data_IF_562649500340
#
_entry.id   IF_562649500340
#
_cell.length_a   1.000
_cell.length_b   1.000
_cell.length_c   1.000
_cell.angle_alpha   90.00
_cell.angle_beta   90.00
_cell.angle_gamma   90.00
#
_symmetry.space_group_name_H-M   'P 1'
#
loop_
_entity.id
_entity.type
_entity.pdbx_description
1 polymer ?
#
# COMPACT_ATOMS: atom_id res chain seq x y z
N UNK A 1 -27.76 -5.96 1.16
CA UNK A 1 -26.72 -5.43 1.03
C UNK A 1 -25.46 -5.90 1.89
N UNK A 2 -24.81 -6.68 0.91
CA UNK A 2 -24.07 -7.66 2.60
C UNK A 2 -22.51 -6.44 2.85
N UNK A 3 -22.98 -6.20 4.08
CA UNK A 3 -22.05 -5.91 4.92
C UNK A 3 -20.71 -5.98 5.00
N UNK A 4 -19.19 -5.31 4.47
CA UNK A 4 -18.54 -5.60 4.80
C UNK A 4 -17.94 -5.22 6.47
N UNK A 5 -18.20 -5.40 6.85
CA UNK A 5 -17.32 -5.04 7.98
C UNK A 5 -15.46 -4.69 8.43
N UNK A 6 -15.20 -3.37 8.53
CA UNK A 6 -13.59 -3.48 8.04
C UNK A 6 -13.13 -3.46 9.44
N UNK A 7 -12.91 -4.08 10.38
CA UNK A 7 -11.67 -4.14 11.67
C UNK A 7 -10.49 -3.23 11.02
N UNK A 8 -10.28 -2.30 11.87
CA UNK A 8 -9.12 -1.21 12.08
C UNK A 8 -8.42 -1.98 13.50
N UNK A 9 -7.68 -2.64 13.80
CA UNK A 9 -6.90 -3.23 14.64
C UNK A 9 -5.68 -2.39 14.70
N UNK A 10 -5.76 -1.11 15.54
CA UNK A 10 -4.56 -0.82 16.16
C UNK A 10 -3.71 -1.08 17.71
N UNK A 11 -2.64 -2.22 16.92
CA UNK A 11 -2.10 -2.84 17.99
C UNK A 11 -0.48 -1.99 18.48
N UNK A 12 -0.89 -1.63 19.33
CA UNK A 12 0.33 -0.89 20.14
C UNK A 12 1.01 -2.31 20.62
N UNK A 13 2.16 -2.52 20.01
CA UNK A 13 3.16 -3.75 20.35
C UNK A 13 4.26 -3.48 21.01
N UNK A 14 4.91 -3.55 22.10
CA UNK A 14 5.83 -3.48 22.80
C UNK A 14 6.66 -4.21 22.29
N UNK A 15 7.97 -3.36 22.21
CA UNK A 15 9.62 -4.09 21.39
C UNK A 15 9.55 -5.68 22.23
N UNK A 16 9.33 -6.57 21.93
CA UNK A 16 10.12 -7.76 21.82
C UNK A 16 11.05 -7.82 20.64
N UNK A 17 11.82 -8.38 21.19
CA UNK A 17 13.28 -8.40 19.95
C UNK A 17 12.63 -9.68 18.89
N UNK A 18 12.72 -8.99 17.59
CA UNK A 18 12.30 -9.70 16.38
C UNK A 18 13.43 -10.44 16.15
N UNK A 19 12.58 -11.80 15.72
CA UNK A 19 13.71 -12.87 15.22
C UNK A 19 13.54 -12.47 13.79
N UNK A 20 15.25 -12.08 13.47
CA UNK A 20 16.04 -11.61 12.34
C UNK A 20 15.14 -12.73 11.39
N UNK A 21 15.05 -14.12 11.26
CA UNK A 21 14.91 -15.29 10.44
C UNK A 21 13.20 -14.77 9.96
N UNK A 22 12.40 -13.76 10.70
CA UNK A 22 10.95 -13.21 9.96
C UNK A 22 11.14 -12.24 9.89
N UNK A 23 12.18 -11.32 9.87
CA UNK A 23 12.11 -9.68 8.70
C UNK A 23 12.33 -9.63 7.82
N UNK A 24 12.79 -11.22 6.96
CA UNK A 24 13.67 -11.60 5.61
C UNK A 24 12.45 -10.84 4.58
N UNK A 25 11.54 -10.88 4.13
CA UNK A 25 10.21 -11.03 3.55
C UNK A 25 9.91 -9.70 2.80
N UNK A 26 10.31 -8.87 3.65
CA UNK A 26 9.86 -7.27 2.89
C UNK A 26 11.79 -7.07 2.52
N UNK A 27 11.53 -6.52 1.76
CA UNK A 27 12.53 -5.87 0.30
C UNK A 27 12.38 -3.92 0.27
N UNK A 28 13.34 -3.19 0.47
CA UNK A 28 13.43 -1.64 0.24
C UNK A 28 12.93 -1.78 -1.08
N UNK A 29 11.50 -0.89 -1.68
CA UNK A 29 12.14 -0.01 -2.85
C UNK A 29 13.07 0.95 -3.02
N UNK A 30 13.79 0.26 -4.00
CA UNK A 30 15.14 1.27 -4.63
C UNK A 30 14.80 2.64 -4.91
N UNK A 31 13.95 2.41 -5.82
CA UNK A 31 13.16 3.95 -6.52
C UNK A 31 11.79 4.43 -6.22
N UNK A 32 11.50 5.19 -5.50
CA UNK A 32 9.82 5.63 -5.04
C UNK A 32 9.77 6.36 -5.66
N UNK A 33 10.55 6.78 -6.85
CA UNK A 33 9.72 7.52 -7.87
C UNK A 33 9.24 7.31 -9.04
N UNK A 34 9.82 6.10 -9.32
CA UNK A 34 8.83 4.94 -9.99
C UNK A 34 8.01 5.33 -10.47
N UNK A 35 7.31 5.35 -11.68
CA UNK A 35 5.79 5.19 -12.10
C UNK A 35 4.71 4.63 -11.36
N UNK A 36 5.03 3.32 -10.78
CA UNK A 36 3.97 2.53 -10.16
C UNK A 36 4.20 2.79 -8.58
N UNK A 37 5.69 3.44 -8.13
CA UNK A 37 5.38 3.93 -6.60
C UNK A 37 4.12 4.97 -6.73
N UNK A 38 4.29 6.13 -7.61
CA UNK A 38 3.45 7.67 -7.85
C UNK A 38 1.66 6.66 -7.59
N UNK A 39 1.65 5.71 -8.77
CA UNK A 39 0.31 5.39 -8.51
C UNK A 39 -0.21 4.41 -7.72
N UNK A 40 0.61 3.40 -6.51
CA UNK A 40 0.25 3.36 -5.63
C UNK A 40 0.16 4.42 -4.43
N UNK A 41 0.81 5.12 -4.48
CA UNK A 41 0.96 6.48 -3.15
C UNK A 41 -0.64 7.37 -3.26
N UNK A 42 -0.94 7.42 -4.49
CA UNK A 42 -2.16 8.05 -5.14
C UNK A 42 -3.30 6.95 -4.92
N UNK A 43 -3.35 6.16 -5.46
CA UNK A 43 -4.80 4.97 -5.35
C UNK A 43 -4.80 4.91 -3.38
N UNK A 44 -3.51 4.81 -2.99
CA UNK A 44 -3.67 4.34 -1.56
C UNK A 44 -4.59 6.09 -1.20
N UNK A 45 -4.49 7.44 -1.12
CA UNK A 45 -4.32 8.09 -0.76
C UNK A 45 -6.12 8.50 -1.27
N UNK A 46 -6.39 8.08 -2.44
CA UNK A 46 -7.45 8.32 -3.33
C UNK A 46 -8.94 7.15 -2.24
N UNK A 47 -8.00 5.48 -2.21
CA UNK A 47 -9.44 5.27 -1.65
C UNK A 47 -9.75 5.52 -0.07
N UNK A 48 -8.32 5.74 0.92
CA UNK A 48 -8.21 6.65 1.79
C UNK A 48 -9.81 7.54 1.93
N UNK A 49 -9.98 8.42 1.29
CA UNK A 49 -10.81 9.45 0.65
C UNK A 49 -12.06 9.18 0.67
N UNK A 50 -11.95 7.86 -0.21
CA UNK A 50 -13.21 7.29 -0.67
C UNK A 50 -13.92 6.95 0.74
N UNK A 51 -13.40 6.65 1.44
CA UNK A 51 -13.72 5.48 3.07
C UNK A 51 -14.42 6.35 4.20
N UNK A 52 -13.08 7.94 4.56
CA UNK A 52 -13.21 8.66 5.51
C UNK A 52 -13.66 9.89 5.13
N UNK A 53 -13.53 10.50 3.91
CA UNK A 53 -14.17 11.63 3.74
C UNK A 53 -12.60 12.59 4.43
N UNK A 54 -11.70 12.21 4.68
CA UNK A 54 -10.89 13.18 4.71
C UNK A 54 -9.42 14.33 4.13
N UNK A 55 -10.56 13.51 2.76
CA UNK A 55 -9.62 14.49 1.54
C UNK A 55 -8.27 14.67 1.52
N UNK A 56 -7.43 14.07 1.82
CA UNK A 56 -6.18 13.93 1.37
C UNK A 56 -5.49 14.13 0.30
N UNK A 57 -4.71 15.05 -0.36
CA UNK A 57 -3.87 15.43 -1.57
C UNK A 57 -2.95 14.40 -1.27
N UNK A 58 -2.47 13.32 -2.06
CA UNK A 58 -1.00 12.68 -2.47
C UNK A 58 0.11 13.39 -2.63
N UNK A 59 0.78 13.52 -1.94
CA UNK A 59 2.50 14.21 -2.29
C UNK A 59 3.23 13.93 -3.21
N UNK A 60 4.18 12.78 -2.10
CA UNK A 60 5.59 11.58 -2.35
C UNK A 60 4.88 10.55 -1.69
N UNK A 61 5.87 9.34 -2.28
CA UNK A 61 6.76 8.50 -1.32
C UNK A 61 7.64 8.79 -0.41
N UNK A 62 8.01 8.53 0.64
CA UNK A 62 8.91 8.71 1.16
C UNK A 62 9.85 7.84 1.61
N UNK A 63 8.96 6.44 1.62
CA UNK A 63 9.87 4.74 2.22
C UNK A 63 8.98 4.28 1.36
N UNK A 64 9.41 3.17 1.00
CA UNK A 64 8.59 1.88 0.69
C UNK A 64 9.56 0.97 0.44
N UNK A 65 8.51 -0.56 1.14
CA UNK A 65 9.27 -1.63 1.35
C UNK A 65 7.86 -2.57 0.49
N UNK A 66 8.04 -3.75 -0.04
CA UNK A 66 7.52 -4.52 -0.76
C UNK A 66 7.94 -5.79 -0.35
N UNK A 67 6.85 -6.74 -0.52
CA UNK A 67 7.16 -8.28 0.01
C UNK A 67 6.20 -9.03 -1.60
N UNK A 68 6.64 -10.40 -2.67
CA UNK A 68 6.28 -11.02 -2.76
C UNK A 68 5.02 -12.25 -1.87
N UNK A 69 4.10 -12.37 -2.52
CA UNK A 69 2.56 -13.51 -2.01
C UNK A 69 2.68 -13.74 -3.20
N UNK A 70 1.51 -15.02 -2.55
CA UNK A 70 1.69 -16.82 -3.53
C UNK A 70 0.89 -15.86 -5.38
N UNK A 71 0.10 -14.85 -4.70
CA UNK A 71 -0.97 -14.47 -6.14
C UNK A 71 -0.55 -13.09 -6.23
N UNK A 72 0.73 -12.44 -5.95
CA UNK A 72 0.63 -10.82 -6.42
C UNK A 72 2.15 -10.19 -4.86
N UNK A 73 1.72 -8.89 -4.78
CA UNK A 73 2.95 -8.21 -4.54
C UNK A 73 2.42 -7.29 -3.20
N UNK A 74 2.68 -7.70 -1.93
CA UNK A 74 2.14 -6.43 -1.28
C UNK A 74 3.10 -5.56 -0.77
N UNK A 75 2.89 -3.97 -0.24
CA UNK A 75 3.83 -3.04 -0.33
C UNK A 75 3.22 -2.36 0.94
N UNK A 76 4.40 -2.06 1.45
CA UNK A 76 4.30 -0.92 2.98
C UNK A 76 4.75 0.23 2.64
N UNK A 77 4.08 1.21 2.56
CA UNK A 77 4.77 2.60 1.83
C UNK A 77 4.50 3.60 2.87
N UNK A 78 5.39 4.60 3.21
CA UNK A 78 5.52 5.49 4.22
C UNK A 78 5.50 6.97 3.30
N UNK A 79 4.11 7.89 3.07
CA UNK A 79 4.09 9.06 2.41
C UNK A 79 3.74 10.10 2.78
N UNK A 80 3.99 11.16 1.79
CA UNK A 80 2.86 12.49 2.79
C UNK A 80 2.22 13.01 1.98
N UNK A 81 1.14 13.21 2.71
CA UNK A 81 -0.35 13.85 1.86
C UNK A 81 -0.65 15.26 2.76
N UNK A 82 -1.31 16.12 1.70
CA UNK A 82 -1.94 17.64 2.75
C UNK A 82 -3.15 16.81 3.04
N UNK A 83 -3.92 18.19 3.84
CA UNK A 83 -4.96 17.56 4.34
C UNK A 83 -5.87 19.23 4.27
N UNK A 84 -5.26 19.72 3.03
CA UNK A 84 -5.66 20.79 2.84
C UNK A 84 -4.96 22.61 3.54
N UNK A 85 -3.95 22.12 4.62
CA UNK A 85 -3.75 22.92 5.61
C UNK A 85 -2.33 22.19 5.66
N UNK A 86 -1.63 20.85 6.38
CA UNK A 86 -0.76 20.90 6.75
C UNK A 86 -0.64 19.21 5.88
N UNK A 87 0.94 18.99 5.39
CA UNK A 87 1.35 18.30 5.29
C UNK A 87 1.85 16.82 6.30
N UNK A 88 1.52 15.82 6.17
CA UNK A 88 1.35 14.85 7.25
C UNK A 88 2.37 13.46 6.83
N UNK A 89 2.43 12.97 7.46
CA UNK A 89 3.46 11.26 7.05
C UNK A 89 2.11 10.10 7.24
N UNK A 90 2.32 9.54 6.48
CA UNK A 90 1.33 8.41 6.54
C UNK A 90 1.62 7.11 6.09
N UNK A 91 1.31 6.30 6.48
CA UNK A 91 1.73 4.48 6.64
C UNK A 91 0.28 4.21 5.97
N UNK A 92 0.64 3.13 4.78
CA UNK A 92 -0.36 2.91 4.16
C UNK A 92 -0.25 1.54 3.50
N UNK A 93 -0.51 0.11 3.69
CA UNK A 93 -0.61 -0.81 2.89
C UNK A 93 -1.37 -1.16 1.64
N UNK A 94 -0.42 -1.37 0.73
CA UNK A 94 -1.18 -1.78 -0.28
C UNK A 94 -1.35 -2.82 -1.42
N UNK A 95 -2.47 -3.95 -1.75
CA UNK A 95 -2.02 -5.13 -2.09
C UNK A 95 -2.19 -5.30 -4.01
N UNK A 96 -1.42 -5.41 -4.63
CA UNK A 96 -1.43 -5.62 -5.92
C UNK A 96 -1.28 -7.08 -5.84
N UNK A 97 -2.89 -7.66 -7.03
CA UNK A 97 -2.89 -9.30 -7.19
C UNK A 97 -2.88 -9.38 -8.80
N UNK A 98 -2.55 -10.21 -9.21
CA UNK A 98 -2.58 -10.62 -10.63
C UNK A 98 -4.01 -11.67 -10.47
N UNK A 99 -4.65 -11.51 -11.59
CA UNK A 99 -5.69 -12.46 -12.02
C UNK A 99 -5.87 -12.43 -13.60
N UNK A 100 -5.77 -13.41 -13.76
CA UNK A 100 -5.61 -13.83 -15.30
C UNK A 100 -7.34 -14.11 -15.59
N UNK A 101 -7.93 -13.75 -16.34
CA UNK A 101 -9.82 -13.07 -16.91
C UNK A 101 -9.43 -14.34 -17.94
N UNK A 102 -8.72 -14.55 -19.17
CA UNK A 102 -8.64 -15.03 -19.89
C UNK A 102 -7.41 -14.69 -20.62
N UNK A 103 -6.92 -16.12 -21.29
CA UNK A 103 -5.94 -16.29 -22.21
C UNK A 103 -6.42 -17.41 -23.27
N UNK A 104 -6.06 -16.91 -24.63
CA UNK A 104 -6.59 -17.74 -25.76
C UNK A 104 -5.54 -17.41 -27.21
N UNK A 105 -5.52 -18.22 -27.77
CA UNK A 105 -5.11 -18.06 -29.46
C UNK A 105 -5.87 -17.31 -30.32
N UNK A 106 -5.28 -16.13 -30.64
CA UNK A 106 -5.64 -15.35 -32.17
C UNK A 106 -5.44 -16.39 -33.11
N UNK A 107 -6.50 -17.20 -34.09
CA UNK A 107 -6.55 -17.27 -35.55
C UNK A 107 -7.04 -16.30 -36.30
N UNK A 108 -6.34 -15.81 -37.13
CA UNK A 108 -6.46 -15.48 -38.52
C UNK A 108 -7.25 -15.67 -39.47
#
# INVERSE_FOLDING_TARGET
>A
MKSFVVVVVVMLASTAAVDSKVLRSWRPVKNVDDPLMKFLGNFAVKEDDRLTGMKLTFEKIVQAEYRSGGNGYKYHLILSANDGFTSNMYAANVSVTWKLNAFGAFHA
#
